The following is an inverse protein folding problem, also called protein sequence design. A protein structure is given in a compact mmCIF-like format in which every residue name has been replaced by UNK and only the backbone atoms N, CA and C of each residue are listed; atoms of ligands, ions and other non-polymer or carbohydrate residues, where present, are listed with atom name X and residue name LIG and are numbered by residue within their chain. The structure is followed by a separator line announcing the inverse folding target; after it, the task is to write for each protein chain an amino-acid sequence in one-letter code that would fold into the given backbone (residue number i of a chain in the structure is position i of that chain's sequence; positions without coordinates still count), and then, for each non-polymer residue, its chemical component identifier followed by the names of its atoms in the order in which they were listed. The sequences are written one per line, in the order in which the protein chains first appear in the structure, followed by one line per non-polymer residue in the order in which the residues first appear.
data_IF_588645488852
#
_entry.id   IF_588645488852
#
_cell.length_a   1.000
_cell.length_b   1.000
_cell.length_c   1.000
_cell.angle_alpha   90.00
_cell.angle_beta   90.00
_cell.angle_gamma   90.00
#
_symmetry.space_group_name_H-M   'P 1'
#
loop_
_entity.id
_entity.type
_entity.pdbx_description
1 polymer ?
#
# COMPACT_ATOMS: atom_id res chain seq x y z
N UNK A 1 17.84 32.86 36.66
CA UNK A 1 17.65 31.55 37.22
C UNK A 1 16.60 30.91 36.49
N UNK A 2 17.10 29.62 36.53
CA UNK A 2 16.04 28.48 36.11
C UNK A 2 15.32 28.01 37.03
N UNK A 3 14.14 27.26 36.72
CA UNK A 3 13.26 26.17 37.54
C UNK A 3 12.41 25.41 36.23
N UNK A 4 12.98 24.60 35.64
CA UNK A 4 12.42 23.71 34.89
C UNK A 4 11.16 22.83 35.62
N UNK A 5 9.81 23.15 35.29
CA UNK A 5 8.85 22.21 35.32
C UNK A 5 8.52 20.61 34.21
N UNK A 6 9.21 19.78 34.47
CA UNK A 6 9.35 18.38 34.15
C UNK A 6 8.53 18.25 33.14
N UNK A 7 8.56 17.88 31.61
CA UNK A 7 8.47 16.76 30.49
C UNK A 7 8.05 15.35 30.86
N UNK A 8 7.31 14.97 31.15
CA UNK A 8 7.10 13.34 30.22
C UNK A 8 5.52 12.73 30.53
N UNK A 9 5.02 13.07 29.12
CA UNK A 9 4.78 11.70 28.55
C UNK A 9 4.27 11.42 27.61
N UNK A 10 5.18 10.10 26.87
CA UNK A 10 5.25 9.69 25.80
C UNK A 10 4.01 9.96 24.64
N UNK A 11 3.83 10.69 23.78
CA UNK A 11 3.33 10.72 22.56
C UNK A 11 3.47 11.79 21.83
N UNK A 12 4.78 12.02 20.94
CA UNK A 12 4.58 12.85 19.84
C UNK A 12 3.63 14.19 20.15
N UNK A 13 4.13 15.06 20.71
CA UNK A 13 3.86 16.69 20.46
C UNK A 13 4.12 16.49 19.11
N UNK A 14 2.15 17.02 17.92
CA UNK A 14 2.63 17.90 16.92
C UNK A 14 1.96 18.99 17.45
N UNK A 15 3.26 19.75 17.90
CA UNK A 15 3.24 21.08 17.82
C UNK A 15 2.95 21.38 16.43
N UNK A 16 1.89 21.77 16.04
CA UNK A 16 1.04 23.12 15.13
C UNK A 16 1.87 24.03 15.56
N UNK A 17 2.71 24.54 14.61
CA UNK A 17 2.88 25.94 15.25
C UNK A 17 1.62 26.69 15.43
N UNK A 18 1.52 27.57 16.17
CA UNK A 18 -0.32 28.31 16.77
C UNK A 18 0.53 29.78 15.63
N UNK A 19 0.83 29.83 14.54
CA UNK A 19 0.96 30.97 13.64
C UNK A 19 -0.36 31.07 13.07
N UNK A 20 -1.30 31.69 14.17
CA UNK A 20 -2.93 31.83 13.98
C UNK A 20 -3.01 32.51 12.38
N UNK A 21 -3.76 31.54 11.77
CA UNK A 21 -4.56 32.17 10.32
C UNK A 21 -4.93 33.53 10.46
N UNK A 22 -3.75 34.17 9.67
CA UNK A 22 -3.32 35.85 9.47
C UNK A 22 -4.94 37.08 10.42
N UNK A 23 -4.38 38.12 10.76
CA UNK A 23 -5.15 38.90 11.44
C UNK A 23 -5.86 39.22 10.13
N UNK A 24 -5.59 39.62 9.34
CA UNK A 24 -5.90 39.85 7.55
C UNK A 24 -7.25 38.84 7.09
N UNK A 25 -6.89 37.49 7.63
CA UNK A 25 -7.96 36.47 7.45
C UNK A 25 -9.41 36.97 7.79
N UNK A 26 -8.81 37.35 9.26
CA UNK A 26 -10.05 37.64 10.27
C UNK A 26 -10.89 38.77 9.49
N UNK A 27 -10.03 39.84 9.34
CA UNK A 27 -10.85 41.06 8.97
C UNK A 27 -11.40 40.89 7.41
N UNK A 28 -11.05 39.88 6.86
CA UNK A 28 -11.55 39.88 5.37
C UNK A 28 -12.76 38.57 5.41
N UNK A 29 -12.91 37.82 6.60
CA UNK A 29 -14.23 37.02 6.83
C UNK A 29 -15.29 37.76 7.52
N UNK A 30 -14.53 38.95 8.14
CA UNK A 30 -15.36 39.84 8.90
C UNK A 30 -16.26 40.92 8.22
N UNK A 31 -14.95 41.90 7.23
CA UNK A 31 -15.68 42.59 5.64
C UNK A 31 -16.51 41.48 5.05
N UNK A 32 -16.83 40.18 4.98
CA UNK A 32 -17.68 39.31 4.07
C UNK A 32 -18.69 39.26 4.41
N UNK A 33 -18.46 38.60 5.81
CA UNK A 33 -20.02 37.69 6.11
C UNK A 33 -20.25 38.70 7.41
N UNK A 34 -19.72 39.98 8.17
CA UNK A 34 -20.09 40.62 9.46
C UNK A 34 -19.48 40.22 10.33
N UNK A 35 -20.25 40.26 11.38
CA UNK A 35 -20.12 40.17 12.82
C UNK A 35 -19.85 38.22 12.97
N UNK A 36 -19.41 37.93 14.42
CA UNK A 36 -19.50 36.38 14.03
C UNK A 36 -20.96 35.65 14.84
N UNK A 37 -22.16 34.82 14.66
CA UNK A 37 -22.95 34.68 15.09
C UNK A 37 -23.39 34.72 16.75
N UNK A 38 -24.41 34.85 16.49
CA UNK A 38 -24.97 34.92 18.14
C UNK A 38 -25.23 33.88 18.81
N UNK A 39 -24.37 33.61 20.53
CA UNK A 39 -24.60 32.17 20.81
C UNK A 39 -25.78 31.30 20.68
N UNK A 40 -26.63 32.25 20.80
CA UNK A 40 -28.07 31.57 20.21
C UNK A 40 -27.96 30.84 18.84
N UNK A 41 -27.94 32.15 17.77
CA UNK A 41 -27.66 31.04 16.19
C UNK A 41 -26.64 30.38 16.30
N UNK A 42 -25.61 30.20 16.79
CA UNK A 42 -24.50 29.29 17.20
C UNK A 42 -25.10 28.21 17.87
N UNK A 43 -26.16 28.01 18.86
CA UNK A 43 -26.60 26.95 19.04
C UNK A 43 -27.75 26.36 18.02
N UNK A 44 -28.58 27.00 17.45
CA UNK A 44 -29.57 27.08 16.75
C UNK A 44 -28.66 25.56 15.64
N UNK A 45 -27.45 26.13 14.96
CA UNK A 45 -26.80 25.85 13.94
C UNK A 45 -26.42 24.40 14.39
N UNK A 46 -26.12 24.27 15.89
CA UNK A 46 -25.90 23.28 16.30
C UNK A 46 -26.88 22.28 16.61
N UNK A 47 -27.89 22.81 16.95
CA UNK A 47 -29.13 21.74 16.97
C UNK A 47 -29.67 21.21 15.88
N UNK A 48 -29.53 22.25 14.52
CA UNK A 48 -29.34 21.24 13.17
C UNK A 48 -28.66 20.26 12.48
N UNK A 49 -27.88 19.81 13.82
CA UNK A 49 -26.66 18.34 13.27
C UNK A 49 -27.35 17.55 13.09
N UNK A 50 -29.24 17.01 13.27
CA UNK A 50 -29.46 16.36 13.12
C UNK A 50 -29.85 15.62 11.60
N UNK A 51 -29.82 17.52 10.93
CA UNK A 51 -30.56 17.12 9.61
C UNK A 51 -29.21 17.54 8.54
N UNK A 52 -28.16 18.50 9.25
CA UNK A 52 -26.72 18.04 8.85
C UNK A 52 -26.16 16.37 9.16
N UNK A 53 -26.57 15.50 8.14
CA UNK A 53 -25.96 13.85 8.19
C UNK A 53 -24.24 14.22 8.13
N UNK A 54 -23.76 14.42 9.06
CA UNK A 54 -22.20 14.43 9.77
C UNK A 54 -22.35 12.42 9.20
N UNK A 55 -21.47 12.56 8.34
CA UNK A 55 -20.67 11.50 8.57
C UNK A 55 -20.07 11.22 9.73
N UNK A 56 -20.76 9.29 9.94
CA UNK A 56 -20.39 8.67 11.17
C UNK A 56 -19.01 8.23 11.03
N UNK A 57 -18.04 9.41 11.16
CA UNK A 57 -16.49 9.11 11.72
C UNK A 57 -16.23 8.37 12.64
N UNK A 58 -16.82 8.27 13.92
CA UNK A 58 -16.64 7.65 14.85
C UNK A 58 -17.32 6.11 14.80
N UNK A 59 -18.50 5.89 13.90
CA UNK A 59 -18.70 4.33 13.55
C UNK A 59 -17.30 3.76 12.40
N UNK A 60 -17.14 4.36 11.60
CA UNK A 60 -15.97 4.42 10.46
C UNK A 60 -15.00 4.52 11.26
N UNK A 61 -14.52 4.66 12.05
CA UNK A 61 -12.98 4.68 12.45
C UNK A 61 -13.24 3.20 13.50
N UNK A 62 -14.63 3.10 14.56
CA UNK A 62 -14.61 1.74 15.17
C UNK A 62 -14.61 0.34 13.81
N UNK A 63 -15.62 0.70 13.19
CA UNK A 63 -15.30 -0.39 12.23
C UNK A 63 -14.23 -0.51 11.65
N UNK A 64 -13.20 0.44 11.05
CA UNK A 64 -11.73 0.19 10.58
C UNK A 64 -10.99 -0.39 11.56
N UNK A 65 -11.20 0.12 12.92
CA UNK A 65 -10.53 -0.88 14.11
C UNK A 65 -10.92 -2.43 14.27
N UNK A 66 -11.77 -2.54 14.34
CA UNK A 66 -12.38 -3.65 14.41
C UNK A 66 -12.02 -4.89 12.84
N UNK A 67 -12.03 -4.09 12.15
CA UNK A 67 -11.53 -4.95 10.92
C UNK A 67 -10.12 -5.23 10.65
N UNK A 68 -9.18 -4.23 11.02
CA UNK A 68 -7.92 -3.96 10.87
C UNK A 68 -6.89 -5.19 11.08
N UNK A 69 -7.27 -5.78 12.55
CA UNK A 69 -6.51 -7.31 13.09
C UNK A 69 -6.45 -8.55 11.41
N UNK A 70 -7.79 -8.16 11.27
CA UNK A 70 -8.38 -9.02 10.14
C UNK A 70 -7.73 -8.91 9.05
N UNK A 71 -7.65 -7.83 8.24
CA UNK A 71 -7.18 -7.40 7.18
C UNK A 71 -5.38 -7.60 7.30
N UNK A 72 -4.71 -7.15 8.59
CA UNK A 72 -3.40 -7.60 8.51
C UNK A 72 -3.52 -9.03 8.12
N UNK A 73 -3.96 -10.09 8.93
CA UNK A 73 -3.54 -11.21 8.81
C UNK A 73 -3.93 -11.63 7.33
N UNK A 74 -4.84 -11.56 6.80
CA UNK A 74 -5.16 -11.79 5.01
C UNK A 74 -3.70 -11.12 4.52
N UNK A 75 -3.43 -9.87 4.44
CA UNK A 75 -1.85 -9.70 4.02
C UNK A 75 -0.76 -10.35 4.42
N UNK A 76 -0.75 -10.62 5.49
CA UNK A 76 0.42 -11.43 6.39
C UNK A 76 0.44 -12.55 5.34
N UNK A 77 -0.75 -13.25 4.99
CA UNK A 77 -1.17 -14.50 4.24
C UNK A 77 -0.70 -14.44 3.00
N UNK A 78 -0.81 -13.27 2.39
CA UNK A 78 -0.27 -12.94 1.18
C UNK A 78 0.98 -12.88 0.73
N UNK A 79 1.63 -12.64 2.02
CA UNK A 79 3.39 -12.46 2.09
C UNK A 79 3.40 -13.82 1.97
N UNK A 80 2.98 -14.78 3.26
CA UNK A 80 3.70 -16.04 3.23
C UNK A 80 3.72 -16.73 2.14
N UNK A 81 2.38 -16.56 1.46
CA UNK A 81 2.27 -17.67 0.16
C UNK A 81 3.26 -17.03 -0.93
N UNK A 82 3.43 -15.56 -1.39
CA UNK A 82 4.54 -15.06 -2.00
C UNK A 82 6.14 -15.52 -1.31
N UNK A 83 6.37 -15.62 -0.34
CA UNK A 83 7.32 -16.30 0.28
C UNK A 83 7.71 -17.64 -0.25
N UNK A 84 6.75 -18.58 -0.27
CA UNK A 84 6.93 -20.10 -0.52
C UNK A 84 7.61 -20.17 -2.22
N UNK A 85 6.35 -19.35 -2.80
CA UNK A 85 6.51 -19.38 -4.35
C UNK A 85 8.04 -18.53 -4.29
N UNK A 86 8.73 -17.84 -3.86
CA UNK A 86 9.97 -17.74 -3.95
C UNK A 86 10.99 -18.42 -3.74
N UNK A 87 10.73 -19.71 -2.63
CA UNK A 87 11.72 -20.48 -2.55
C UNK A 87 11.25 -21.76 -3.48
N UNK A 88 10.23 -22.02 -3.70
CA UNK A 88 9.88 -23.00 -5.05
C UNK A 88 10.42 -22.33 -6.51
N UNK A 89 10.79 -20.82 -6.72
CA UNK A 89 11.24 -20.38 -8.30
C UNK A 89 13.12 -20.79 -7.74
N UNK A 90 13.42 -20.62 -6.37
CA UNK A 90 15.02 -21.19 -6.60
C UNK A 90 14.78 -22.80 -6.51
N UNK A 91 13.98 -23.38 -6.32
CA UNK A 91 14.42 -25.15 -6.43
C UNK A 91 14.11 -25.11 -7.58
N UNK A 92 13.02 -24.66 -8.35
CA UNK A 92 13.10 -25.02 -9.84
C UNK A 92 13.81 -24.56 -10.50
N UNK A 93 14.60 -23.60 -10.12
CA UNK A 93 15.63 -22.70 -10.97
C UNK A 93 15.01 -22.27 -12.79
N UNK A 94 16.12 -22.20 -13.40
CA UNK A 94 15.79 -22.27 -14.75
C UNK A 94 15.18 -23.29 -15.66
N UNK A 95 15.10 -24.64 -15.19
CA UNK A 95 14.62 -25.44 -15.95
C UNK A 95 12.70 -26.17 -15.81
N UNK A 96 12.21 -25.67 -17.08
CA UNK A 96 10.45 -26.09 -17.33
C UNK A 96 10.48 -27.70 -16.71
N UNK A 97 11.42 -28.73 -17.41
CA UNK A 97 11.25 -29.78 -17.32
C UNK A 97 10.83 -30.23 -15.39
N UNK A 98 11.81 -29.58 -14.44
CA UNK A 98 11.31 -30.01 -13.65
C UNK A 98 9.13 -29.71 -13.20
N UNK A 99 8.76 -29.21 -13.75
CA UNK A 99 7.21 -28.78 -13.51
C UNK A 99 6.59 -29.98 -14.80
N UNK A 100 7.42 -30.91 -15.55
CA UNK A 100 7.13 -31.49 -16.64
C UNK A 100 6.86 -30.85 -17.35
N UNK A 101 7.18 -29.63 -17.70
CA UNK A 101 6.59 -28.54 -19.18
C UNK A 101 7.27 -28.79 -20.18
N UNK A 102 7.25 -29.41 -21.25
CA UNK A 102 8.13 -29.44 -22.50
C UNK A 102 7.86 -27.70 -23.13
N UNK A 103 9.28 -27.27 -23.33
CA UNK A 103 9.22 -25.64 -23.83
C UNK A 103 8.84 -25.91 -25.27
N UNK A 104 9.22 -26.58 -25.71
CA UNK A 104 9.08 -27.18 -27.71
C UNK A 104 7.60 -27.46 -28.11
N UNK A 105 6.93 -27.74 -26.94
CA UNK A 105 5.54 -28.33 -27.28
C UNK A 105 4.29 -26.78 -27.15
N UNK A 106 4.18 -26.00 -28.30
CA UNK A 106 3.76 -24.97 -27.67
C UNK A 106 2.13 -24.89 -26.97
N UNK A 107 1.82 -26.03 -26.53
CA UNK A 107 0.57 -25.69 -25.80
C UNK A 107 0.80 -25.55 -24.61
N UNK A 108 2.08 -26.89 -23.83
CA UNK A 108 2.92 -26.24 -23.05
C UNK A 108 3.53 -25.11 -22.54
N UNK A 109 4.33 -24.89 -23.57
CA UNK A 109 5.07 -23.46 -23.72
C UNK A 109 3.76 -22.22 -23.28
N UNK A 110 2.84 -22.25 -23.82
CA UNK A 110 1.54 -21.13 -23.42
C UNK A 110 1.05 -21.33 -22.02
N UNK A 111 1.12 -22.84 -21.85
CA UNK A 111 0.62 -22.77 -20.35
C UNK A 111 1.94 -22.31 -19.40
N UNK A 112 3.05 -22.76 -19.35
CA UNK A 112 3.86 -22.30 -18.30
C UNK A 112 3.77 -20.74 -18.40
N UNK A 113 3.88 -19.70 -19.68
CA UNK A 113 3.81 -18.39 -19.78
C UNK A 113 2.21 -18.03 -19.40
N UNK A 114 1.41 -18.29 -19.15
CA UNK A 114 -0.11 -17.80 -18.95
C UNK A 114 0.25 -17.42 -17.07
N UNK A 115 0.69 -19.01 -16.90
CA UNK A 115 1.20 -18.86 -15.27
C UNK A 115 1.91 -18.25 -14.77
N UNK A 116 2.98 -18.01 -15.33
CA UNK A 116 4.27 -16.80 -14.75
C UNK A 116 3.83 -15.48 -15.05
N UNK A 117 2.35 -15.21 -16.27
CA UNK A 117 2.31 -13.83 -16.54
C UNK A 117 1.11 -13.31 -15.19
N UNK A 118 0.40 -14.49 -14.77
CA UNK A 118 -0.59 -14.46 -14.03
C UNK A 118 -0.05 -14.28 -12.62
N UNK A 119 1.72 -15.19 -12.04
CA UNK A 119 2.09 -14.85 -10.76
C UNK A 119 3.22 -13.03 -11.11
N UNK A 120 3.57 -12.70 -12.10
CA UNK A 120 3.82 -11.16 -12.33
C UNK A 120 2.57 -10.55 -12.05
N UNK A 121 1.55 -10.33 -12.74
CA UNK A 121 0.49 -10.04 -11.85
C UNK A 121 -0.04 -9.64 -10.32
N UNK A 122 0.24 -11.24 -9.33
CA UNK A 122 0.11 -10.95 -8.06
C UNK A 122 1.10 -9.95 -7.53
N UNK A 123 2.66 -10.39 -7.74
CA UNK A 123 3.76 -9.48 -7.61
C UNK A 123 3.58 -8.23 -7.72
N UNK A 124 2.87 -8.02 -8.35
CA UNK A 124 3.16 -6.35 -8.99
C UNK A 124 2.26 -5.27 -7.82
N UNK A 125 1.44 -6.38 -6.87
CA UNK A 125 0.47 -5.41 -5.98
C UNK A 125 1.30 -5.20 -4.93
N UNK A 126 2.89 -5.76 -4.71
CA UNK A 126 3.49 -5.27 -3.65
C UNK A 126 5.01 -5.04 -3.98
N UNK A 127 5.32 -3.30 -3.47
CA UNK A 127 6.69 -3.06 -3.36
C UNK A 127 7.90 -4.50 -3.56
N UNK A 128 7.75 -4.97 -2.36
CA UNK A 128 8.74 -5.30 -2.70
C UNK A 128 8.72 -6.60 -3.05
N UNK A 129 7.92 -7.54 -3.30
CA UNK A 129 7.92 -8.34 -4.42
C UNK A 129 7.85 -8.11 -6.00
N UNK A 130 7.34 -6.89 -6.34
CA UNK A 130 8.01 -6.09 -7.16
C UNK A 130 9.53 -5.78 -7.59
N UNK A 131 10.10 -5.50 -6.31
CA UNK A 131 11.52 -5.26 -6.40
C UNK A 131 12.06 -6.87 -6.14
N UNK A 132 11.42 -7.90 -5.69
CA UNK A 132 12.42 -8.85 -5.63
C UNK A 132 12.04 -9.35 -7.61
N UNK A 133 10.45 -9.47 -8.03
CA UNK A 133 10.96 -9.75 -9.75
C UNK A 133 12.24 -9.10 -10.57
N UNK A 134 12.24 -7.64 -10.34
CA UNK A 134 13.18 -6.99 -11.15
C UNK A 134 14.68 -7.85 -10.27
N UNK A 135 14.97 -7.87 -9.39
CA UNK A 135 16.00 -9.01 -9.33
C UNK A 135 16.01 -10.10 -9.85
N UNK A 136 15.22 -10.72 -10.25
CA UNK A 136 14.93 -12.01 -10.75
C UNK A 136 14.91 -11.97 -12.43
N UNK A 137 15.09 -10.31 -12.78
CA UNK A 137 15.05 -10.32 -14.41
C UNK A 137 15.83 -9.86 -14.91
N UNK A 138 16.85 -9.23 -13.68
CA UNK A 138 18.05 -9.14 -13.88
C UNK A 138 19.13 -10.65 -13.75
N UNK A 139 18.77 -11.44 -13.04
CA UNK A 139 19.33 -12.93 -12.45
C UNK A 139 19.08 -13.53 -13.42
N UNK A 140 19.90 -15.07 -13.82
CA UNK A 140 19.27 -16.11 -14.90
C UNK A 140 19.32 -17.30 -14.17
N UNK A 141 18.75 -16.90 -12.93
CA UNK A 141 18.76 -18.38 -11.75
C UNK A 141 17.40 -18.98 -11.83
N UNK A 142 16.45 -18.06 -12.02
CA UNK A 142 15.18 -18.71 -12.39
C UNK A 142 13.76 -18.41 -13.59
N UNK A 143 13.02 -19.20 -13.39
CA UNK A 143 11.85 -19.06 -14.76
C UNK A 143 11.58 -17.79 -14.72
N UNK A 144 11.17 -16.81 -13.35
CA UNK A 144 10.94 -15.67 -14.09
C UNK A 144 11.99 -14.64 -14.67
N UNK A 145 13.24 -14.93 -14.69
CA UNK A 145 14.38 -14.47 -15.03
C UNK A 145 14.54 -14.86 -16.46
N UNK A 146 14.06 -15.80 -17.00
CA UNK A 146 13.97 -16.64 -18.77
C UNK A 146 12.58 -16.52 -19.13
N UNK A 147 11.44 -15.87 -18.83
CA UNK A 147 10.20 -15.92 -18.72
C UNK A 147 10.28 -14.92 -20.25
N UNK A 148 10.78 -13.89 -20.52
CA UNK A 148 10.92 -13.05 -21.73
C UNK A 148 12.07 -13.12 -23.21
N UNK A 149 12.82 -14.69 -22.84
CA UNK A 149 13.43 -15.11 -23.64
C UNK A 149 13.07 -17.05 -23.72
N UNK A 150 11.44 -17.21 -23.81
CA UNK A 150 10.90 -18.69 -24.04
C UNK A 150 11.60 -19.53 -22.40
N UNK A 151 12.06 -19.18 -21.64
CA UNK A 151 12.52 -19.77 -20.52
C UNK A 151 14.07 -20.47 -21.29
N UNK A 152 14.41 -19.77 -22.20
CA UNK A 152 16.02 -20.24 -22.73
C UNK A 152 16.65 -18.98 -21.70
N UNK A 153 17.33 -19.69 -20.55
CA UNK A 153 19.04 -19.18 -19.97
C UNK A 153 19.95 -18.68 -21.64
N UNK A 154 20.01 -19.71 -22.71
CA UNK A 154 21.04 -19.16 -23.30
C UNK A 154 20.75 -18.13 -24.58
N UNK A 155 19.09 -18.33 -24.19
CA UNK A 155 18.87 -17.15 -25.44
C UNK A 155 19.07 -15.70 -24.49
N UNK A 156 18.60 -15.99 -23.31
CA UNK A 156 18.98 -14.54 -22.33
C UNK A 156 20.64 -14.13 -22.45
N UNK A 157 21.39 -15.33 -22.44
CA UNK A 157 22.79 -14.75 -22.41
C UNK A 157 23.15 -14.13 -23.96
N UNK A 158 22.78 -14.78 -24.78
CA UNK A 158 23.14 -13.71 -26.17
C UNK A 158 22.58 -12.70 -26.51
N UNK A 159 21.31 -12.62 -25.99
CA UNK A 159 20.41 -11.28 -26.44
C UNK A 159 20.82 -9.82 -25.49
N UNK A 160 21.91 -9.85 -24.38
CA UNK A 160 22.30 -9.70 -23.02
C UNK A 160 23.65 -8.96 -23.20
#
# INVERSE_FOLDING_TARGET
EAQIGSNTVPGGLLLLPDVFKSPDMRRTIQARYGSAPTDEGAQAWKDRHKWRREVDLSGARQYLLQHLPTGDKLLQQVRDTQSDFQHWAVHIGTEPLKLFIDTTNPKTLLYLQMIMLNLQIIYAQDDAATAWLAEQEANTSSLFGTLRYGFSPALKQALH
#
